data_IF_772497617165
#
_entry.id   IF_772497617165
#
_cell.length_a   1.000
_cell.length_b   1.000
_cell.length_c   1.000
_cell.angle_alpha   90.00
_cell.angle_beta   90.00
_cell.angle_gamma   90.00
#
_symmetry.space_group_name_H-M   'P 1'
#
loop_
_entity.id
_entity.type
_entity.pdbx_description
1 polymer ?
#
# COMPACT_ATOMS: atom_id res chain seq x y z
N UNK A 1 -46.71 1.16 19.38
CA UNK A 1 -45.67 1.53 19.64
C UNK A 1 -44.42 0.38 20.22
N UNK A 2 -43.25 0.32 19.85
CA UNK A 2 -41.86 -0.85 19.62
C UNK A 2 -41.60 -0.30 20.56
N UNK A 3 -42.37 -0.87 21.95
CA UNK A 3 -41.66 -1.72 23.26
C UNK A 3 -40.13 -1.94 23.34
N UNK A 4 -39.24 -1.14 23.55
CA UNK A 4 -38.11 -1.92 23.47
C UNK A 4 -38.12 -1.85 25.03
N UNK A 5 -37.74 -3.51 25.23
CA UNK A 5 -37.53 -3.99 26.63
C UNK A 5 -36.09 -3.61 27.24
N UNK A 6 -36.11 -3.55 28.53
CA UNK A 6 -35.34 -2.60 29.18
C UNK A 6 -33.85 -3.43 29.32
N UNK A 7 -34.02 -4.64 29.57
CA UNK A 7 -33.02 -6.13 29.28
C UNK A 7 -32.14 -5.52 28.11
N UNK A 8 -33.08 -5.35 26.87
CA UNK A 8 -32.04 -5.05 25.37
C UNK A 8 -31.39 -4.09 25.17
N UNK A 9 -32.01 -3.10 26.03
CA UNK A 9 -31.06 -1.99 26.27
C UNK A 9 -29.41 -1.91 26.82
N UNK A 10 -29.95 -2.75 28.22
CA UNK A 10 -29.01 -3.18 28.98
C UNK A 10 -28.12 -4.26 28.16
N UNK A 11 -28.36 -5.14 27.75
CA UNK A 11 -27.39 -5.83 26.76
C UNK A 11 -26.51 -5.61 25.96
N UNK A 12 -27.42 -4.49 25.13
CA UNK A 12 -26.76 -3.65 24.62
C UNK A 12 -25.03 -2.85 24.97
N UNK A 13 -25.48 -2.24 26.26
CA UNK A 13 -24.65 -1.77 27.30
C UNK A 13 -23.39 -2.73 27.27
N UNK A 14 -23.92 -3.83 28.13
CA UNK A 14 -22.87 -4.87 28.37
C UNK A 14 -22.13 -5.14 27.23
N UNK A 15 -22.61 -5.49 25.99
CA UNK A 15 -21.85 -5.84 24.94
C UNK A 15 -20.84 -4.83 24.58
N UNK A 16 -20.89 -3.56 24.33
CA UNK A 16 -20.70 -2.42 24.02
C UNK A 16 -19.27 -2.40 24.93
N UNK A 17 -19.64 -2.71 26.28
CA UNK A 17 -18.80 -2.76 27.38
C UNK A 17 -17.68 -3.80 27.21
N UNK A 18 -18.35 -5.02 27.09
CA UNK A 18 -17.29 -6.01 26.59
C UNK A 18 -15.92 -5.99 25.16
N UNK A 19 -16.88 -5.27 24.64
CA UNK A 19 -16.31 -4.91 23.02
C UNK A 19 -15.08 -3.95 23.30
N UNK A 20 -15.69 -3.01 24.12
CA UNK A 20 -14.30 -2.18 24.19
C UNK A 20 -13.18 -2.78 25.40
N UNK A 21 -13.64 -3.41 26.28
CA UNK A 21 -12.12 -3.81 27.29
C UNK A 21 -11.89 -4.77 26.35
N UNK A 22 -12.25 -5.70 25.30
CA UNK A 22 -11.51 -6.79 24.51
C UNK A 22 -10.73 -6.04 23.63
N UNK A 23 -11.28 -4.92 22.75
CA UNK A 23 -10.64 -3.88 22.41
C UNK A 23 -9.15 -3.17 23.39
N UNK A 24 -9.35 -2.78 24.33
CA UNK A 24 -8.92 -2.09 25.11
C UNK A 24 -7.56 -3.04 25.90
N UNK A 25 -8.01 -4.55 26.09
CA UNK A 25 -7.15 -5.57 26.47
C UNK A 25 -6.49 -6.03 25.14
N UNK A 26 -6.78 -6.53 24.20
CA UNK A 26 -6.01 -6.56 22.85
C UNK A 26 -5.06 -5.56 22.98
N UNK A 27 -5.37 -3.76 22.98
CA UNK A 27 -4.18 -3.12 22.49
C UNK A 27 -3.07 -2.86 23.63
N UNK A 28 -3.55 -2.96 25.06
CA UNK A 28 -2.61 -2.98 26.20
C UNK A 28 -1.62 -3.90 26.17
N UNK A 29 -2.03 -4.92 25.54
CA UNK A 29 -1.15 -6.52 25.67
C UNK A 29 -0.80 -6.19 24.60
N UNK A 30 -0.77 -5.69 23.88
CA UNK A 30 0.31 -5.48 22.73
C UNK A 30 1.66 -4.90 23.61
N UNK A 31 2.51 -5.22 22.79
CA UNK A 31 4.18 -5.06 23.41
C UNK A 31 3.98 -3.82 23.18
N UNK A 32 3.93 -2.84 22.28
CA UNK A 32 3.75 -1.11 21.85
C UNK A 32 3.55 -0.20 23.27
N UNK A 33 2.58 -1.03 24.35
CA UNK A 33 2.48 -0.26 25.69
C UNK A 33 2.85 -0.74 26.64
N UNK A 34 4.20 -1.89 26.39
CA UNK A 34 4.84 -1.82 27.93
C UNK A 34 5.89 -0.83 27.95
N UNK A 35 6.48 -0.79 29.24
CA UNK A 35 7.09 0.02 30.12
C UNK A 35 8.64 0.10 29.63
N UNK A 36 9.02 -1.22 28.34
CA UNK A 36 10.40 -0.64 27.84
C UNK A 36 10.08 0.39 27.22
N UNK A 37 8.44 0.00 25.88
CA UNK A 37 8.45 0.89 24.93
C UNK A 37 8.23 2.52 25.16
N UNK A 38 7.29 2.43 26.53
CA UNK A 38 6.76 4.31 27.21
C UNK A 38 8.61 4.68 27.50
N UNK A 39 9.68 4.17 27.86
CA UNK A 39 11.06 4.62 28.02
C UNK A 39 11.98 4.83 26.94
N UNK A 40 11.53 3.87 25.63
CA UNK A 40 12.63 4.10 24.14
C UNK A 40 11.69 5.62 23.69
N UNK A 41 10.42 5.40 23.68
CA UNK A 41 9.41 6.99 22.91
C UNK A 41 9.68 8.05 24.20
N UNK A 42 9.92 7.99 25.15
CA UNK A 42 10.20 9.09 26.22
C UNK A 42 11.46 9.45 25.85
N UNK A 43 12.61 8.79 25.36
CA UNK A 43 14.06 8.90 25.02
C UNK A 43 13.99 9.72 23.93
N UNK A 44 12.83 9.51 23.01
CA UNK A 44 12.75 10.08 21.49
C UNK A 44 11.56 11.09 21.53
N UNK A 45 11.47 12.43 22.86
CA UNK A 45 10.74 13.09 22.56
C UNK A 45 8.85 12.68 22.65
N UNK A 46 8.64 11.57 22.50
CA UNK A 46 7.31 11.01 22.19
C UNK A 46 6.62 10.27 23.97
N UNK A 47 5.56 10.34 23.48
CA UNK A 47 4.87 9.35 24.74
C UNK A 47 4.18 8.42 23.93
N UNK A 48 4.17 6.92 24.67
CA UNK A 48 3.89 6.08 23.99
C UNK A 48 2.29 5.77 24.33
N UNK A 49 1.50 7.11 24.01
CA UNK A 49 -0.14 6.90 23.75
C UNK A 49 -0.49 6.15 23.04
N UNK A 50 -2.14 5.74 23.19
CA UNK A 50 -2.67 4.59 22.37
C UNK A 50 -2.69 4.76 20.78
N UNK A 51 -2.56 6.27 20.38
CA UNK A 51 -2.20 6.68 19.01
C UNK A 51 -1.13 6.45 18.32
N UNK A 52 -0.24 6.46 19.61
CA UNK A 52 1.03 5.72 18.99
C UNK A 52 0.94 4.19 18.65
N UNK A 53 0.49 3.41 19.70
CA UNK A 53 0.50 1.53 19.65
C UNK A 53 -0.56 1.36 18.23
N UNK A 54 -1.45 2.09 18.34
CA UNK A 54 -2.58 1.69 16.75
C UNK A 54 -2.15 2.20 15.26
N UNK A 55 -0.80 3.17 15.81
CA UNK A 55 -0.07 3.58 14.29
C UNK A 55 1.36 2.61 13.93
N UNK A 56 1.52 2.18 15.36
CA UNK A 56 2.91 1.21 15.10
C UNK A 56 2.28 -0.18 14.82
N UNK A 57 1.10 -0.51 15.55
CA UNK A 57 0.73 -1.72 14.77
C UNK A 57 -0.13 -2.15 12.97
N UNK A 58 -0.37 -0.78 12.96
CA UNK A 58 -0.38 -0.29 11.39
C UNK A 58 0.59 -0.49 10.58
N UNK A 59 1.72 -0.66 11.23
CA UNK A 59 3.06 -0.20 10.67
C UNK A 59 3.89 -1.15 9.96
N UNK A 60 3.32 -2.58 11.62
CA UNK A 60 3.97 -3.80 11.37
C UNK A 60 3.15 -4.95 10.90
N UNK A 61 2.07 -4.67 11.51
CA UNK A 61 1.11 -5.99 10.48
C UNK A 61 -0.04 -5.06 10.11
N UNK A 62 -0.24 -4.56 8.85
CA UNK A 62 -1.37 -3.77 8.35
C UNK A 62 -2.39 -5.08 7.95
N UNK A 63 -2.10 -5.79 7.28
CA UNK A 63 -3.03 -7.13 7.34
C UNK A 63 -3.86 -7.68 8.29
N UNK A 64 -3.01 -7.80 9.47
CA UNK A 64 -3.64 -8.17 10.53
C UNK A 64 -4.58 -7.69 10.79
N UNK A 65 -4.20 -5.76 11.22
CA UNK A 65 -5.38 -5.48 11.64
C UNK A 65 -6.09 -4.65 11.03
N UNK A 66 -5.95 -4.65 9.55
CA UNK A 66 -7.94 -4.59 8.61
C UNK A 66 -8.12 -5.75 8.82
N UNK A 67 -8.12 -6.83 9.02
CA UNK A 67 -8.92 -8.30 9.28
C UNK A 67 -9.81 -8.12 10.63
N UNK A 68 -8.84 -7.83 11.66
CA UNK A 68 -9.53 -8.00 12.72
C UNK A 68 -10.26 -6.72 12.96
N UNK A 69 -9.85 -5.59 13.07
CA UNK A 69 -11.09 -4.34 12.49
C UNK A 69 -12.31 -4.49 11.81
N UNK A 70 -12.05 -5.11 10.85
CA UNK A 70 -13.47 -5.81 10.17
C UNK A 70 -14.00 -6.52 10.76
N UNK A 71 -13.51 -7.89 11.19
CA UNK A 71 -14.36 -8.70 11.81
C UNK A 71 -15.05 -7.91 13.08
N UNK A 72 -14.35 -7.18 13.92
CA UNK A 72 -14.91 -6.40 15.16
C UNK A 72 -15.87 -5.45 14.63
N UNK A 73 -15.67 -4.84 14.05
CA UNK A 73 -17.12 -3.95 13.11
C UNK A 73 -18.09 -4.71 12.59
N UNK A 74 -17.95 -5.73 12.10
CA UNK A 74 -19.06 -6.65 11.52
C UNK A 74 -20.03 -7.39 12.97
N UNK A 75 -19.07 -7.48 13.68
CA UNK A 75 -19.98 -7.99 15.07
C UNK A 75 -20.66 -6.94 15.82
N UNK A 76 -19.94 -6.19 16.21
CA UNK A 76 -20.52 -4.78 16.87
C UNK A 76 -22.17 -4.52 16.34
N UNK A 77 -21.44 -4.11 14.87
CA UNK A 77 -23.08 -3.25 14.19
C UNK A 77 -23.88 -4.28 13.72
N UNK A 78 -23.40 -5.69 13.36
CA UNK A 78 -24.37 -6.81 13.44
C UNK A 78 -25.16 -6.55 14.92
N UNK A 79 -24.73 -6.50 15.61
CA UNK A 79 -25.31 -7.14 17.31
C UNK A 79 -26.21 -6.13 17.11
N UNK A 80 -25.84 -4.89 17.24
CA UNK A 80 -26.61 -3.40 17.39
C UNK A 80 -28.11 -3.62 16.45
N UNK A 81 -27.71 -3.92 15.57
CA UNK A 81 -28.92 -4.09 13.91
C UNK A 81 -29.62 -5.12 14.66
N UNK A 82 -29.04 -6.68 15.32
CA UNK A 82 -29.98 -7.58 15.67
C UNK A 82 -30.83 -6.69 16.95
N UNK A 83 -30.10 -6.01 17.85
CA UNK A 83 -31.18 -5.50 19.39
C UNK A 83 -32.53 -4.94 18.80
N UNK A 84 -32.21 -3.68 17.62
CA UNK A 84 -33.09 -2.94 17.37
C UNK A 84 -34.16 -3.22 16.21
N UNK A 85 -33.43 -4.44 15.62
CA UNK A 85 -34.99 -5.11 14.47
C UNK A 85 -34.85 -6.51 15.11
N UNK A 86 -35.15 -7.10 16.50
CA UNK A 86 -35.49 -8.15 16.82
C UNK A 86 -36.95 -8.04 17.13
N UNK A 87 -37.36 -6.72 17.83
CA UNK A 87 -38.93 -6.29 18.14
C UNK A 87 -39.59 -6.81 17.15
N UNK A 88 -39.26 -6.26 16.31
CA UNK A 88 -39.95 -5.98 14.39
C UNK A 88 -40.10 -7.11 13.61
N UNK A 89 -39.11 -8.10 14.19
CA UNK A 89 -38.56 -9.09 12.81
C UNK A 89 -40.12 -10.23 12.48
N UNK A 90 -41.23 -10.33 13.61
CA UNK A 90 -42.91 -10.90 13.43
C UNK A 90 -43.41 -10.03 12.32
N UNK A 91 -43.17 -8.65 12.56
CA UNK A 91 -44.06 -7.54 11.75
C UNK A 91 -43.20 -7.04 10.59
N UNK A 92 -42.17 -7.54 10.39
CA UNK A 92 -41.02 -7.23 9.77
C UNK A 92 -41.10 -8.06 8.34
N UNK A 93 -41.75 -9.50 8.75
CA UNK A 93 -41.45 -10.62 7.75
C UNK A 93 -39.94 -11.07 7.69
N UNK A 94 -38.90 -10.33 8.24
CA UNK A 94 -37.76 -10.77 7.88
C UNK A 94 -36.76 -11.39 9.62
N UNK A 95 -36.61 -12.38 9.41
CA UNK A 95 -36.00 -13.07 10.37
C UNK A 95 -34.40 -12.62 11.21
N UNK A 96 -34.52 -11.64 11.73
CA UNK A 96 -33.63 -10.91 12.48
C UNK A 96 -32.90 -11.81 13.83
N UNK A 97 -33.91 -12.89 14.28
CA UNK A 97 -33.53 -13.71 15.35
C UNK A 97 -32.55 -14.44 15.46
N UNK A 98 -32.20 -14.78 13.89
CA UNK A 98 -30.56 -15.47 13.62
C UNK A 98 -29.77 -14.27 13.76
N UNK A 99 -28.47 -14.60 14.12
CA UNK A 99 -27.43 -13.48 14.03
C UNK A 99 -26.78 -13.64 12.95
N UNK A 100 -26.21 -14.63 12.11
CA UNK A 100 -26.39 -14.89 10.83
C UNK A 100 -27.15 -13.57 9.84
N UNK A 101 -28.39 -13.22 10.14
CA UNK A 101 -28.75 -12.86 9.39
C UNK A 101 -28.16 -11.47 9.81
N UNK A 102 -28.20 -10.65 10.71
CA UNK A 102 -27.39 -9.44 11.24
C UNK A 102 -25.94 -9.29 10.75
N UNK A 103 -25.26 -10.59 10.68
CA UNK A 103 -23.98 -10.84 10.48
C UNK A 103 -23.86 -10.14 8.78
N UNK A 104 -24.79 -10.86 8.15
CA UNK A 104 -24.45 -10.63 6.70
C UNK A 104 -25.35 -9.75 5.96
N UNK A 105 -26.44 -9.07 6.57
CA UNK A 105 -26.64 -7.43 6.12
C UNK A 105 -25.86 -6.35 6.63
N UNK A 106 -25.04 -6.67 7.76
CA UNK A 106 -24.28 -5.65 7.98
C UNK A 106 -22.76 -5.99 6.94
N UNK A 107 -22.22 -6.98 6.98
CA UNK A 107 -21.42 -7.20 5.61
C UNK A 107 -21.59 -6.80 4.63
N UNK A 108 -22.58 -7.01 3.99
CA UNK A 108 -23.05 -6.58 2.50
C UNK A 108 -23.06 -4.84 2.75
N UNK A 109 -23.70 -4.14 3.63
CA UNK A 109 -24.09 -3.14 3.65
C UNK A 109 -22.20 -2.34 3.82
N UNK A 110 -20.94 -2.41 5.02
CA UNK A 110 -20.16 -2.43 4.61
C UNK A 110 -19.02 -2.10 3.30
N UNK A 111 -19.65 -3.92 2.44
CA UNK A 111 -19.24 -3.41 1.58
C UNK A 111 -20.07 -3.06 -0.21
N UNK A 112 -20.75 -2.13 0.42
CA UNK A 112 -21.65 -1.52 -0.59
C UNK A 112 -22.18 -2.27 -1.60
N UNK A 113 -22.67 -3.56 -1.45
CA UNK A 113 -23.27 -4.30 -2.36
C UNK A 113 -24.61 -4.27 -1.82
N UNK A 114 -25.10 -4.26 -0.71
CA UNK A 114 -26.35 -3.81 -0.51
C UNK A 114 -27.98 -4.69 -1.17
N UNK A 115 -28.04 -5.95 -1.13
CA UNK A 115 -29.25 -6.83 -2.10
C UNK A 115 -30.38 -6.66 -1.89
N UNK A 116 -30.10 -5.88 -0.20
CA UNK A 116 -31.81 -5.57 -0.28
C UNK A 116 -32.91 -6.51 0.64
N UNK A 117 -32.16 -8.10 0.63
CA UNK A 117 -32.81 -9.19 1.22
C UNK A 117 -33.38 -8.78 2.78
N UNK A 118 -32.59 -8.66 3.32
CA UNK A 118 -32.79 -7.87 5.06
C UNK A 118 -31.85 -6.51 4.86
N UNK A 119 -33.02 -5.72 5.88
CA UNK A 119 -33.19 -4.18 5.83
C UNK A 119 -33.71 -4.04 6.88
N UNK A 120 -32.98 -2.64 7.90
CA UNK A 120 -33.41 -2.27 8.88
C UNK A 120 -34.41 -1.12 8.49
N UNK A 121 -35.84 -1.57 9.47
CA UNK A 121 -37.15 -1.31 9.18
C UNK A 121 -37.46 -0.17 10.13
N UNK A 122 -36.78 -0.23 11.92
CA UNK A 122 -36.68 0.71 12.55
C UNK A 122 -35.75 1.83 12.75
N UNK A 123 -36.53 2.99 13.23
CA UNK A 123 -36.31 4.08 13.03
C UNK A 123 -34.49 4.32 13.15
N UNK A 124 -34.29 3.80 14.44
CA UNK A 124 -32.92 3.36 14.89
C UNK A 124 -32.08 2.65 14.12
N UNK A 125 -32.99 1.83 13.54
CA UNK A 125 -32.03 0.58 12.82
C UNK A 125 -31.54 1.29 11.24
N UNK A 126 -32.12 2.14 10.93
CA UNK A 126 -31.83 3.09 9.91
C UNK A 126 -30.88 4.10 10.13
N UNK A 127 -30.85 4.62 11.34
CA UNK A 127 -29.40 5.47 11.86
C UNK A 127 -28.46 4.55 11.94
N UNK A 128 -28.27 3.42 12.41
CA UNK A 128 -27.74 2.60 12.73
C UNK A 128 -27.06 2.06 11.33
N UNK A 129 -27.37 1.73 9.98
CA UNK A 129 -27.40 1.26 8.58
C UNK A 129 -26.74 2.55 8.03
N UNK A 130 -26.48 3.99 8.27
CA UNK A 130 -25.96 5.04 7.98
C UNK A 130 -24.88 4.91 8.19
N UNK A 131 -24.37 4.64 9.72
CA UNK A 131 -23.31 4.64 10.43
C UNK A 131 -22.15 3.55 9.55
N UNK A 132 -22.93 2.45 9.69
CA UNK A 132 -22.44 1.17 9.03
C UNK A 132 -21.46 1.69 7.28
N UNK A 133 -23.03 2.34 6.56
CA UNK A 133 -21.91 3.08 5.07
C UNK A 133 -20.89 3.47 5.43
N UNK A 134 -20.99 4.74 6.53
CA UNK A 134 -19.98 6.07 6.56
C UNK A 134 -18.85 4.79 7.12
N UNK A 135 -19.15 4.45 7.81
CA UNK A 135 -17.81 3.64 8.67
C UNK A 135 -16.99 2.19 6.72
N UNK A 136 -17.94 1.91 6.25
CA UNK A 136 -17.64 0.62 5.44
C UNK A 136 -16.70 1.67 5.02
N UNK A 137 -17.19 2.50 3.87
CA UNK A 137 -16.71 3.34 2.88
C UNK A 137 -15.26 4.05 3.70
N UNK A 138 -15.26 4.35 5.25
CA UNK A 138 -13.75 4.71 5.78
C UNK A 138 -12.94 3.42 5.62
N UNK A 139 -13.41 2.06 5.69
CA UNK A 139 -13.00 0.92 5.67
C UNK A 139 -12.07 0.74 4.26
N UNK A 140 -12.81 0.47 3.16
CA UNK A 140 -12.63 0.90 2.17
C UNK A 140 -11.41 1.53 1.77
N UNK A 141 -11.55 2.71 1.88
CA UNK A 141 -9.97 3.59 1.93
C UNK A 141 -9.07 3.42 2.44
N UNK A 142 -9.29 2.41 3.25
CA UNK A 142 -7.75 2.28 4.58
C UNK A 142 -7.18 0.72 3.50
N UNK A 143 -8.37 0.15 3.37
CA UNK A 143 -7.64 -1.52 2.70
C UNK A 143 -6.98 -0.80 1.60
N UNK A 144 -7.24 -0.18 0.33
CA UNK A 144 -6.91 0.25 -0.67
C UNK A 144 -4.97 0.67 -0.21
N UNK A 145 -5.46 2.00 0.54
CA UNK A 145 -3.95 2.40 1.16
C UNK A 145 -2.77 1.19 1.38
N UNK A 146 -3.57 0.23 2.40
CA UNK A 146 -2.35 -1.00 2.86
C UNK A 146 -2.35 -2.14 1.46
N UNK A 147 -3.46 -1.92 0.68
CA UNK A 147 -2.97 -2.98 -0.61
C UNK A 147 -1.74 -2.16 -1.22
N UNK A 148 -2.22 -0.98 -1.77
CA UNK A 148 -0.80 -0.47 -2.42
C UNK A 148 0.38 -0.63 -2.00
N UNK A 149 0.44 -0.22 -0.38
CA UNK A 149 1.40 -0.19 0.02
C UNK A 149 2.33 -1.51 0.13
N UNK A 150 1.57 -2.73 0.08
CA UNK A 150 2.00 -4.18 -0.19
C UNK A 150 2.63 -4.42 -1.63
N UNK A 151 2.05 -3.71 -2.45
CA UNK A 151 2.56 -3.53 -3.40
C UNK A 151 3.46 -3.14 -3.76
N UNK A 152 3.97 -1.85 -3.67
CA UNK A 152 5.13 -1.14 -3.53
C UNK A 152 6.38 -2.30 -3.06
N UNK A 153 7.32 -2.00 -4.32
CA UNK A 153 8.47 -2.60 -3.86
C UNK A 153 9.49 -2.58 -2.79
N UNK A 154 9.83 -3.02 -2.23
CA UNK A 154 10.96 -2.64 -1.41
C UNK A 154 12.09 -1.98 -1.81
N UNK A 155 12.94 -1.59 -1.16
CA UNK A 155 14.25 -1.08 -1.50
C UNK A 155 15.13 -2.27 -2.29
N UNK A 156 15.17 -3.09 -1.68
CA UNK A 156 16.16 -4.40 -1.97
C UNK A 156 15.08 -5.21 -3.55
N UNK A 157 13.94 -5.35 -3.49
CA UNK A 157 13.01 -6.03 -4.45
C UNK A 157 12.62 -4.97 -5.47
N UNK A 158 13.32 -3.79 -5.53
CA UNK A 158 13.27 -3.22 -6.86
C UNK A 158 14.61 -3.15 -7.27
N UNK A 159 15.82 -2.81 -6.40
CA UNK A 159 17.20 -3.29 -7.17
C UNK A 159 17.02 -4.79 -8.09
N UNK A 160 16.75 -5.52 -7.39
CA UNK A 160 16.44 -7.10 -8.14
C UNK A 160 15.68 -6.86 -9.60
N UNK A 161 14.79 -6.12 -9.51
CA UNK A 161 13.77 -5.83 -10.62
C UNK A 161 14.26 -5.38 -11.68
N UNK A 162 14.69 -3.76 -11.22
CA UNK A 162 15.71 -3.59 -12.21
C UNK A 162 17.12 -4.34 -12.97
N UNK A 163 17.92 -5.32 -11.85
CA UNK A 163 18.92 -5.56 -12.64
C UNK A 163 18.33 -6.90 -13.53
N UNK A 164 17.11 -7.85 -13.02
CA UNK A 164 16.44 -8.72 -13.81
C UNK A 164 16.00 -7.80 -15.27
N UNK A 165 15.51 -6.84 -15.31
CA UNK A 165 15.28 -6.12 -16.33
C UNK A 165 16.36 -5.94 -17.27
N UNK A 166 17.83 -5.23 -16.79
CA UNK A 166 19.13 -5.02 -17.56
C UNK A 166 19.23 -6.23 -17.98
N UNK A 167 19.15 -7.65 -17.18
CA UNK A 167 19.59 -8.52 -17.92
C UNK A 167 19.04 -9.28 -19.14
N UNK A 168 17.72 -9.08 -19.20
CA UNK A 168 16.77 -9.66 -20.31
C UNK A 168 17.03 -8.72 -21.64
N UNK A 169 17.41 -7.36 -21.20
CA UNK A 169 17.49 -6.54 -22.11
C UNK A 169 19.00 -6.70 -22.72
N UNK A 170 19.84 -7.40 -22.29
CA UNK A 170 21.08 -7.56 -22.61
C UNK A 170 21.11 -9.00 -23.44
N UNK A 171 20.34 -9.85 -23.01
CA UNK A 171 19.27 -10.97 -23.92
C UNK A 171 19.18 -10.93 -25.21
N UNK A 172 18.10 -9.92 -25.31
CA UNK A 172 17.72 -9.33 -26.43
C UNK A 172 18.31 -8.96 -27.44
N UNK A 173 19.21 -7.92 -27.03
CA UNK A 173 20.44 -7.41 -27.16
C UNK A 173 21.61 -8.36 -28.18
N UNK A 174 21.44 -9.56 -27.61
CA UNK A 174 22.71 -10.46 -28.23
C UNK A 174 21.60 -11.59 -29.40
N UNK A 175 20.08 -11.78 -28.84
CA UNK A 175 19.52 -12.41 -29.92
C UNK A 175 19.03 -11.47 -31.03
N UNK A 176 19.04 -10.61 -30.95
CA UNK A 176 19.07 -9.58 -32.15
C UNK A 176 20.51 -9.23 -32.92
N UNK A 177 21.81 -9.07 -32.48
CA UNK A 177 22.81 -9.32 -32.82
C UNK A 177 23.00 -10.50 -33.72
N UNK A 178 22.47 -11.41 -33.17
CA UNK A 178 22.67 -13.12 -33.85
C UNK A 178 21.55 -12.94 -35.04
N UNK A 179 20.59 -11.95 -35.05
CA UNK A 179 19.81 -12.18 -36.59
C UNK A 179 20.90 -11.37 -37.65
N UNK A 180 21.09 -9.97 -36.91
CA UNK A 180 21.81 -9.42 -37.67
C UNK A 180 22.97 -9.79 -38.70
N UNK A 181 23.82 -11.26 -37.52
CA UNK A 181 24.74 -11.48 -38.48
C UNK A 181 24.48 -12.61 -39.40
N UNK A 182 23.34 -13.31 -38.54
CA UNK A 182 22.27 -14.26 -39.80
C UNK A 182 21.87 -13.85 -40.99
N UNK A 183 21.58 -12.47 -41.17
CA UNK A 183 20.98 -11.68 -42.13
C UNK A 183 22.22 -11.63 -43.06
N UNK A 184 23.32 -10.98 -42.92
CA UNK A 184 24.71 -10.49 -43.36
C UNK A 184 24.89 -11.61 -43.94
N UNK A 185 25.25 -12.70 -43.43
CA UNK A 185 25.79 -13.98 -43.85
C UNK A 185 24.60 -14.54 -45.54
N UNK A 186 23.25 -14.27 -44.95
CA UNK A 186 22.22 -14.58 -45.88
C UNK A 186 22.58 -13.70 -47.10
N UNK A 187 22.82 -12.78 -46.87
CA UNK A 187 23.10 -11.62 -47.89
C UNK A 187 24.48 -11.71 -48.65
N UNK A 188 25.49 -12.25 -47.96
CA UNK A 188 26.55 -12.46 -48.75
C UNK A 188 26.45 -14.12 -49.80
N UNK A 189 25.58 -14.59 -49.20
CA UNK A 189 25.62 -15.92 -49.40
C UNK A 189 24.79 -15.72 -51.12
N UNK A 190 23.26 -14.66 -51.46
CA UNK A 190 22.65 -14.31 -52.07
C UNK A 190 23.24 -13.97 -53.20
N UNK A 191 24.40 -13.22 -52.59
CA UNK A 191 25.31 -11.94 -53.74
C UNK A 191 26.25 -13.32 -54.50
N UNK A 192 26.37 -14.22 -53.90
CA UNK A 192 27.62 -15.20 -54.74
C UNK A 192 26.97 -16.27 -55.63
N UNK A 193 25.88 -16.74 -55.21
CA UNK A 193 25.13 -17.97 -55.83
C UNK A 193 23.94 -17.36 -56.98
N UNK A 194 23.60 -16.29 -56.50
CA UNK A 194 22.42 -15.62 -57.61
C UNK A 194 23.10 -13.74 -58.10
N UNK A 195 24.25 -13.90 -58.68
CA UNK A 195 24.78 -12.40 -58.99
C UNK A 195 24.04 -11.99 -60.36
N UNK A 196 23.56 -12.59 -60.83
CA UNK A 196 22.60 -11.54 -61.52
C UNK A 196 21.16 -11.17 -61.46
N UNK A 197 20.79 -11.62 -59.88
CA UNK A 197 19.18 -12.04 -59.62
C UNK A 197 18.87 -10.41 -59.06
N UNK A 198 18.44 -10.08 -59.49
CA UNK A 198 18.52 -8.45 -58.72
C UNK A 198 17.43 -8.11 -57.85
N UNK A 199 16.22 -8.83 -58.04
CA UNK A 199 15.31 -9.10 -57.21
C UNK A 199 15.54 -9.65 -55.31
N UNK A 200 15.98 -11.07 -55.95
CA UNK A 200 16.61 -11.55 -54.66
C UNK A 200 17.62 -10.65 -53.81
N UNK A 201 18.66 -10.15 -54.63
CA UNK A 201 19.80 -9.04 -54.01
C UNK A 201 19.01 -8.00 -53.18
N UNK A 202 18.49 -7.42 -53.99
CA UNK A 202 17.20 -6.31 -53.10
C UNK A 202 16.71 -6.66 -51.65
N UNK A 203 16.16 -7.73 -52.00
CA UNK A 203 15.08 -8.32 -50.56
C UNK A 203 16.34 -8.80 -49.90
N UNK A 204 17.36 -9.43 -50.12
CA UNK A 204 18.35 -9.63 -48.91
C UNK A 204 18.79 -8.49 -48.36
N UNK A 205 19.36 -7.33 -49.23
CA UNK A 205 19.51 -6.14 -48.55
C UNK A 205 18.85 -6.19 -47.41
N UNK A 206 17.33 -5.36 -48.15
CA UNK A 206 16.21 -4.77 -47.21
C UNK A 206 15.84 -5.87 -45.84
N UNK A 207 15.93 -6.78 -45.70
CA UNK A 207 16.08 -7.74 -44.88
C UNK A 207 17.17 -7.86 -43.57
N UNK A 208 18.26 -7.44 -44.16
CA UNK A 208 19.62 -7.41 -43.59
C UNK A 208 19.41 -5.72 -42.70
N UNK A 209 18.61 -4.85 -43.50
CA UNK A 209 18.76 -3.55 -43.43
C UNK A 209 17.62 -3.79 -42.03
N UNK A 210 16.51 -4.22 -42.22
CA UNK A 210 15.30 -4.34 -41.34
C UNK A 210 15.89 -5.25 -39.78
N UNK A 211 17.05 -5.54 -40.31
CA UNK A 211 17.54 -5.98 -38.71
C UNK A 211 18.66 -5.95 -37.79
N UNK A 212 18.85 -4.51 -38.71
CA UNK A 212 20.22 -3.72 -38.61
C UNK A 212 19.66 -2.66 -37.81
N UNK A 213 18.17 -2.14 -38.04
CA UNK A 213 17.68 -0.88 -37.72
C UNK A 213 16.40 -1.54 -36.40
N UNK A 214 16.50 -3.07 -36.22
CA UNK A 214 16.12 -3.39 -34.77
C UNK A 214 17.42 -3.41 -33.98
N UNK A 215 18.53 -3.57 -33.80
CA UNK A 215 19.16 -3.84 -33.25
C UNK A 215 20.02 -2.73 -32.75
N UNK A 216 20.01 -1.43 -33.90
CA UNK A 216 20.32 -0.54 -33.47
C UNK A 216 19.14 0.36 -32.29
N UNK A 217 18.13 0.09 -32.44
CA UNK A 217 17.18 0.77 -32.34
C UNK A 217 17.04 0.56 -30.65
N UNK A 218 17.40 -0.89 -29.89
CA UNK A 218 17.29 -1.56 -28.79
C UNK A 218 19.09 -1.61 -28.16
N UNK A 219 19.88 -1.20 -28.89
CA UNK A 219 21.43 -0.84 -28.24
C UNK A 219 21.34 0.66 -27.95
N UNK A 220 20.46 1.49 -28.50
CA UNK A 220 20.49 2.73 -28.02
C UNK A 220 19.66 2.76 -27.15
N UNK A 221 18.29 2.46 -27.54
CA UNK A 221 17.60 2.36 -25.99
C UNK A 221 17.94 1.86 -24.91
N UNK A 222 18.85 0.67 -24.67
CA UNK A 222 19.54 0.19 -23.62
C UNK A 222 20.81 1.24 -23.53
N UNK A 223 21.58 1.66 -24.51
CA UNK A 223 22.52 2.95 -23.84
C UNK A 223 22.19 4.21 -23.18
N UNK A 224 20.93 4.73 -23.81
CA UNK A 224 19.98 5.62 -23.12
C UNK A 224 19.80 5.51 -21.33
N UNK A 225 19.12 4.34 -21.35
CA UNK A 225 19.12 3.99 -19.64
C UNK A 225 20.17 3.73 -18.84
N UNK A 226 21.69 3.43 -19.11
CA UNK A 226 22.74 3.77 -18.28
C UNK A 226 23.06 5.19 -18.29
N UNK A 227 23.12 5.85 -19.50
CA UNK A 227 23.32 7.20 -19.33
C UNK A 227 22.80 8.12 -18.28
N UNK A 228 21.36 7.88 -18.42
CA UNK A 228 20.23 8.30 -17.22
C UNK A 228 20.44 8.20 -15.61
N UNK A 229 20.93 6.93 -15.64
CA UNK A 229 20.92 6.32 -14.19
C UNK A 229 22.54 6.81 -13.88
N UNK A 230 23.91 7.10 -14.64
CA UNK A 230 24.47 7.64 -14.36
C UNK A 230 24.68 9.03 -14.21
N UNK A 231 23.74 9.87 -14.58
CA UNK A 231 23.59 11.41 -14.34
C UNK A 231 22.69 11.25 -12.76
N UNK A 232 21.87 10.52 -12.78
CA UNK A 232 21.41 10.07 -11.67
C UNK A 232 21.90 10.08 -10.40
N UNK A 233 22.79 8.64 -10.72
CA UNK A 233 24.25 8.69 -9.24
C UNK A 233 25.08 9.89 -9.12
N UNK A 234 25.40 10.66 -10.06
CA UNK A 234 26.27 11.98 -10.07
C UNK A 234 25.93 12.84 -9.31
N UNK A 235 24.29 13.01 -9.79
CA UNK A 235 23.52 14.43 -9.01
C UNK A 235 23.33 13.38 -7.39
N UNK A 236 23.58 12.37 -7.45
CA UNK A 236 23.18 11.37 -5.74
C UNK A 236 24.61 12.03 -5.35
N UNK A 237 25.83 11.99 -5.70
CA UNK A 237 27.17 11.83 -4.82
C UNK A 237 26.88 13.66 -4.64
N UNK A 238 26.92 14.68 -5.60
CA UNK A 238 27.13 16.00 -5.51
C UNK A 238 26.13 16.33 -4.62
N UNK A 239 24.85 15.74 -4.19
CA UNK A 239 24.19 16.02 -3.09
C UNK A 239 24.54 15.69 -2.06
N UNK A 240 24.93 14.33 -1.95
CA UNK A 240 25.86 13.54 -1.11
C UNK A 240 26.80 14.88 0.11
N UNK A 241 27.91 15.20 -0.86
CA UNK A 241 29.21 16.11 -0.80
C UNK A 241 28.26 17.77 -0.23
N UNK A 242 27.42 18.26 -0.60
CA UNK A 242 26.40 19.42 -0.60
C UNK A 242 26.52 19.23 0.96
N UNK A 243 25.48 17.92 1.09
CA UNK A 243 24.67 17.81 2.60
C UNK A 243 26.23 17.69 3.38
N UNK A 244 27.32 17.16 2.93
CA UNK A 244 28.77 17.19 4.40
C UNK A 244 29.34 18.61 4.38
N UNK A 245 29.12 19.72 3.22
CA UNK A 245 29.45 20.83 3.48
C UNK A 245 28.10 21.51 4.81
N UNK A 246 27.12 21.60 4.33
CA UNK A 246 26.06 22.06 5.03
C UNK A 246 26.53 21.90 6.42
N UNK A 247 26.85 20.24 6.94
CA UNK A 247 26.72 19.92 8.10
C UNK A 247 28.24 20.80 9.04
N UNK A 248 29.27 20.90 7.85
CA UNK A 248 30.63 21.07 8.43
C UNK A 248 30.18 23.07 8.63
N UNK A 249 29.44 23.96 7.64
CA UNK A 249 29.48 24.78 7.91
C UNK A 249 28.52 25.00 9.08
N UNK A 250 27.42 24.09 9.76
CA UNK A 250 26.34 24.24 10.85
C UNK A 250 28.11 24.13 12.30
N UNK A 251 28.35 23.32 12.00
CA UNK A 251 29.36 22.53 13.29
C UNK A 251 30.39 23.61 13.05
N UNK A 252 30.72 24.74 12.19
CA UNK A 252 31.45 25.86 12.52
C UNK A 252 30.82 27.05 12.71
N UNK A 253 29.59 27.44 12.44
CA UNK A 253 28.73 28.09 13.01
C UNK A 253 28.32 27.80 14.62
N UNK A 254 28.01 26.64 15.07
CA UNK A 254 28.22 26.31 16.52
C UNK A 254 29.41 26.39 17.10
N UNK A 255 30.71 26.44 17.19
CA UNK A 255 31.40 26.51 17.35
C UNK A 255 32.20 28.59 17.88
N UNK A 256 31.56 29.48 16.36
CA UNK A 256 31.48 30.82 17.04
C UNK A 256 30.54 30.86 18.05
N UNK A 257 29.39 30.68 17.69
CA UNK A 257 28.12 31.02 18.69
C UNK A 257 28.85 30.62 20.18
N UNK A 258 29.59 29.88 20.56
CA UNK A 258 30.52 29.39 21.61
C UNK A 258 31.18 29.93 21.74
N UNK A 259 32.22 30.26 21.05
CA UNK A 259 33.41 31.63 21.29
C UNK A 259 32.73 32.79 21.36
N UNK A 260 31.81 33.23 21.00
CA UNK A 260 31.10 34.97 21.04
C UNK A 260 30.59 34.38 22.58
N UNK A 261 30.24 33.77 23.33
CA UNK A 261 29.31 33.38 24.59
C UNK A 261 27.56 33.79 23.75
N UNK A 262 27.44 33.72 22.99
CA UNK A 262 26.00 33.65 22.62
C UNK A 262 25.76 32.05 22.74
N UNK A 263 25.57 31.81 24.07
CA UNK A 263 24.13 30.85 24.74
C UNK A 263 23.29 31.11 23.76
N UNK A 264 22.62 30.33 23.03
CA UNK A 264 20.95 29.99 22.35
C UNK A 264 20.27 29.83 23.63
N UNK A 265 19.94 30.52 23.87
CA UNK A 265 18.72 30.84 24.67
C UNK A 265 17.51 30.32 23.28
N UNK A 266 16.72 29.74 23.91
CA UNK A 266 15.08 29.21 23.31
C UNK A 266 15.43 28.38 22.00
N UNK A 267 14.56 26.74 22.02
CA UNK A 267 13.51 27.14 22.00
C UNK A 267 12.84 26.24 23.01
N UNK A 268 12.51 25.98 24.21
CA UNK A 268 11.36 25.46 24.96
C UNK A 268 9.80 26.28 25.14
N UNK A 269 9.37 26.13 23.88
CA UNK A 269 7.26 26.39 23.93
C UNK A 269 6.74 25.57 23.00
#
# INVERSE_FOLDING_TARGET
>A
MVEYRINDLFLLIMCLLRTYHLLRTSLTLSHFMDTRSQRVCNMSGSEATFMFSIKSLMKKKPYSVLICSLLLSIALFGFILRIFERPLSIASGQDFNSINNAFWVTLITMTTVGYGDFFPKSNIGRFVGILIAFWGVAFVSLFVVTLTNLLLFENGEEKSFILLQRLKSKDELKKEAVNVMTAAYRQKVVKREHPNDIKKNINAVRNFRGYMLKFQAISRSIRGNYETETDADRIKRDLEDLREDVDFIKDNLSQICKSIGIEEKETEK
#
